data_IF_105719158354
#
_entry.id   IF_105719158354
#
_cell.length_a   1.000
_cell.length_b   1.000
_cell.length_c   1.000
_cell.angle_alpha   90.00
_cell.angle_beta   90.00
_cell.angle_gamma   90.00
#
_symmetry.space_group_name_H-M   'P 1'
#
loop_
_entity.id
_entity.type
_entity.pdbx_description
1 polymer ?
#
# COMPACT_ATOMS: atom_id res chain seq x y z
N UNK A 1 6.44 -41.96 12.24
CA UNK A 1 5.74 -41.45 10.68
C UNK A 1 5.02 -40.32 10.80
N UNK A 2 5.10 -39.88 9.40
CA UNK A 2 4.76 -38.52 9.66
C UNK A 2 3.72 -38.36 8.69
N UNK A 3 2.77 -37.87 9.34
CA UNK A 3 0.90 -37.59 8.51
C UNK A 3 1.02 -36.26 8.15
N UNK A 4 0.72 -36.20 7.06
CA UNK A 4 0.92 -34.92 5.99
C UNK A 4 -0.83 -34.54 5.85
N UNK A 5 -1.14 -33.87 6.29
CA UNK A 5 -2.52 -33.15 6.59
C UNK A 5 -2.48 -32.11 5.11
N UNK A 6 -3.35 -32.45 4.34
CA UNK A 6 -3.25 -31.77 3.11
C UNK A 6 -4.98 -30.57 3.02
N UNK A 7 -4.24 -29.60 3.12
CA UNK A 7 -5.01 -28.57 2.59
C UNK A 7 -5.64 -28.58 1.24
N UNK A 8 -6.98 -28.87 1.37
CA UNK A 8 -7.71 -28.91 -0.09
C UNK A 8 -8.54 -26.85 -0.37
N UNK A 9 -7.23 -26.11 -0.74
CA UNK A 9 -7.84 -25.03 -1.24
C UNK A 9 -9.30 -25.27 -2.12
N UNK A 10 -10.13 -24.97 -1.88
CA UNK A 10 -11.35 -24.57 -2.93
C UNK A 10 -10.92 -23.30 -3.41
N UNK A 11 -10.48 -23.55 -4.81
CA UNK A 11 -11.06 -22.40 -5.95
C UNK A 11 -12.30 -21.81 -6.45
N UNK A 12 -12.55 -20.33 -5.60
CA UNK A 12 -14.01 -20.08 -6.11
C UNK A 12 -13.57 -19.47 -7.41
N UNK A 13 -13.86 -19.60 -8.62
CA UNK A 13 -14.22 -19.33 -9.80
C UNK A 13 -14.45 -18.00 -9.59
N UNK A 14 -14.05 -17.24 -10.12
CA UNK A 14 -13.84 -15.36 -9.91
C UNK A 14 -14.60 -15.43 -11.63
N UNK A 15 -15.84 -15.21 -11.37
CA UNK A 15 -16.67 -14.99 -12.90
C UNK A 15 -15.72 -13.90 -13.77
N UNK A 16 -15.49 -14.26 -15.19
CA UNK A 16 -14.40 -13.00 -15.77
C UNK A 16 -15.13 -11.75 -15.90
N UNK A 17 -14.80 -10.88 -15.72
CA UNK A 17 -15.01 -9.40 -15.85
C UNK A 17 -14.98 -9.82 -17.28
N UNK A 18 -15.79 -9.42 -18.00
CA UNK A 18 -15.62 -8.89 -19.21
C UNK A 18 -15.13 -8.15 -19.70
N UNK A 19 -13.27 -8.01 -19.75
CA UNK A 19 -12.78 -6.71 -20.38
C UNK A 19 -12.97 -6.39 -21.49
N UNK A 20 -14.04 -5.51 -22.17
CA UNK A 20 -13.79 -4.49 -23.18
C UNK A 20 -12.70 -4.45 -23.67
N UNK A 21 -12.12 -4.98 -24.58
CA UNK A 21 -11.05 -4.32 -25.69
C UNK A 21 -11.31 -3.63 -26.99
N UNK A 22 -12.05 -2.51 -27.24
CA UNK A 22 -11.72 -1.40 -28.06
C UNK A 22 -10.60 -1.47 -28.43
N UNK A 23 -10.20 -2.88 -29.04
CA UNK A 23 -9.39 -2.75 -30.23
C UNK A 23 -9.71 -2.52 -31.45
N UNK A 24 -9.15 -1.17 -31.96
CA UNK A 24 -9.28 -0.65 -33.56
C UNK A 24 -8.23 -1.26 -34.37
N UNK A 25 -7.96 -2.72 -34.83
CA UNK A 25 -7.17 -3.43 -35.40
C UNK A 25 -7.53 -3.81 -37.23
N UNK A 26 -6.51 -2.61 -37.51
CA UNK A 26 -7.30 -3.30 -39.32
C UNK A 26 -5.61 -3.20 -39.46
N UNK A 27 -5.61 -4.47 -40.58
CA UNK A 27 -5.73 -4.58 -41.83
C UNK A 27 -6.25 -5.89 -42.44
N UNK A 28 -7.42 -5.78 -43.26
CA UNK A 28 -7.46 -6.90 -43.91
C UNK A 28 -8.08 -6.00 -45.62
N UNK A 29 -6.78 -6.68 -46.40
CA UNK A 29 -6.93 -6.15 -47.97
C UNK A 29 -8.35 -6.71 -48.63
N UNK A 30 -9.12 -6.21 -48.82
CA UNK A 30 -10.08 -6.54 -49.34
C UNK A 30 -10.92 -5.76 -50.71
N UNK A 31 -10.91 -6.66 -51.90
CA UNK A 31 -11.16 -5.80 -52.92
C UNK A 31 -12.18 -4.56 -53.27
N UNK A 32 -11.97 -3.70 -53.55
CA UNK A 32 -12.90 -2.72 -54.63
C UNK A 32 -13.88 -3.13 -54.82
N UNK A 33 -15.28 -2.50 -53.96
CA UNK A 33 -16.29 -1.96 -54.65
C UNK A 33 -16.40 -0.61 -53.87
N UNK A 34 -16.30 0.30 -55.04
CA UNK A 34 -17.05 2.02 -54.36
C UNK A 34 -18.29 1.65 -54.55
N UNK A 35 -19.16 1.94 -53.46
CA UNK A 35 -20.35 2.27 -53.08
C UNK A 35 -20.20 4.07 -52.08
N UNK A 36 -20.55 4.82 -53.20
CA UNK A 36 -20.34 6.14 -52.69
C UNK A 36 -21.61 6.32 -51.88
N UNK A 37 -22.02 5.58 -50.71
CA UNK A 37 -23.04 6.09 -50.13
C UNK A 37 -22.61 7.48 -49.80
N UNK A 38 -23.64 8.49 -50.87
CA UNK A 38 -24.00 10.08 -49.56
C UNK A 38 -24.37 9.56 -48.67
N UNK A 39 -23.72 10.71 -46.99
CA UNK A 39 -24.40 10.20 -46.23
C UNK A 39 -25.26 11.52 -46.01
N UNK A 40 -26.48 11.42 -45.96
CA UNK A 40 -27.53 11.99 -46.06
C UNK A 40 -28.01 12.22 -44.96
N UNK A 41 -27.04 12.20 -43.82
CA UNK A 41 -27.39 11.94 -41.92
C UNK A 41 -27.41 13.60 -42.33
N UNK A 42 -28.60 14.29 -41.88
CA UNK A 42 -28.62 15.69 -41.46
C UNK A 42 -28.24 15.41 -40.06
N UNK A 43 -27.31 15.75 -39.63
CA UNK A 43 -26.48 16.19 -38.01
C UNK A 43 -27.26 17.22 -37.44
N UNK A 44 -28.47 17.01 -36.87
CA UNK A 44 -29.02 18.07 -35.93
C UNK A 44 -28.09 19.48 -35.50
N UNK A 45 -27.95 20.58 -35.91
CA UNK A 45 -26.97 21.60 -35.64
C UNK A 45 -26.84 21.73 -33.98
N UNK A 46 -25.66 21.47 -33.93
CA UNK A 46 -25.49 21.29 -32.13
C UNK A 46 -24.87 22.43 -31.21
N UNK A 47 -25.74 22.42 -30.38
CA UNK A 47 -26.21 24.16 -29.72
C UNK A 47 -26.34 23.23 -28.37
N UNK A 48 -26.39 24.71 -27.62
CA UNK A 48 -26.15 24.52 -25.84
C UNK A 48 -27.53 24.32 -25.62
N UNK A 49 -28.63 25.05 -26.19
CA UNK A 49 -29.99 24.20 -26.73
C UNK A 49 -30.62 23.21 -27.07
N UNK A 50 -29.18 22.04 -27.71
CA UNK A 50 -29.93 20.47 -27.89
C UNK A 50 -30.27 19.42 -26.45
N UNK A 51 -30.77 18.45 -26.50
CA UNK A 51 -31.49 18.14 -25.28
C UNK A 51 -30.50 17.59 -24.28
N UNK A 52 -28.85 17.53 -24.67
CA UNK A 52 -28.29 17.45 -23.79
C UNK A 52 -28.00 18.31 -22.50
N UNK A 53 -27.71 19.41 -23.34
CA UNK A 53 -27.27 20.42 -22.53
C UNK A 53 -28.83 20.86 -22.13
N UNK A 54 -29.65 20.76 -22.18
CA UNK A 54 -30.53 21.19 -21.75
C UNK A 54 -31.20 20.44 -20.24
N UNK A 55 -31.09 19.30 -20.50
CA UNK A 55 -30.39 18.19 -19.59
C UNK A 55 -29.97 18.37 -18.46
N UNK A 56 -28.72 18.67 -18.82
CA UNK A 56 -27.63 19.04 -17.63
C UNK A 56 -27.78 20.42 -16.79
N UNK A 57 -28.23 21.20 -17.67
CA UNK A 57 -28.90 22.61 -16.78
C UNK A 57 -29.73 22.16 -15.96
N UNK A 58 -30.63 21.46 -16.50
CA UNK A 58 -32.27 20.90 -15.50
C UNK A 58 -31.53 20.62 -14.46
N UNK A 59 -30.39 19.56 -14.74
CA UNK A 59 -29.89 18.67 -13.19
C UNK A 59 -29.14 19.61 -12.29
N UNK A 60 -28.13 20.76 -12.81
CA UNK A 60 -27.65 21.52 -12.67
C UNK A 60 -28.56 22.45 -11.35
N UNK A 61 -29.51 22.80 -11.56
CA UNK A 61 -30.82 23.95 -11.39
C UNK A 61 -31.12 22.68 -10.22
N UNK A 62 -31.76 21.52 -10.33
CA UNK A 62 -32.06 20.97 -9.21
C UNK A 62 -31.34 20.59 -8.10
N UNK A 63 -29.78 20.58 -8.50
CA UNK A 63 -28.99 20.14 -7.41
C UNK A 63 -28.72 21.07 -6.77
N UNK A 64 -28.42 22.36 -7.21
CA UNK A 64 -28.54 23.65 -7.04
C UNK A 64 -29.53 24.14 -6.04
N UNK A 65 -30.42 23.81 -6.20
CA UNK A 65 -32.26 24.04 -5.48
C UNK A 65 -32.29 22.84 -4.49
N UNK A 66 -31.70 21.77 -4.81
CA UNK A 66 -31.35 21.36 -3.44
C UNK A 66 -30.74 21.18 -2.44
N UNK A 67 -29.05 21.76 -2.51
CA UNK A 67 -28.52 22.48 -2.20
C UNK A 67 -28.79 23.57 -1.13
N UNK A 68 -29.65 24.30 -1.54
CA UNK A 68 -30.34 25.26 -0.82
C UNK A 68 -32.02 25.02 0.09
N UNK A 69 -32.13 24.24 0.13
CA UNK A 69 -33.17 23.36 0.69
C UNK A 69 -33.06 22.14 1.24
N UNK A 70 -31.69 21.83 1.29
CA UNK A 70 -31.19 20.62 2.05
C UNK A 70 -31.66 20.52 3.83
N UNK A 71 -32.43 19.96 4.35
CA UNK A 71 -32.18 20.14 5.48
C UNK A 71 -31.06 20.09 6.36
N UNK A 72 -30.48 20.67 7.75
CA UNK A 72 -29.53 20.77 8.15
C UNK A 72 -28.88 19.49 8.08
N UNK A 73 -27.83 19.13 8.35
CA UNK A 73 -26.97 18.01 8.56
C UNK A 73 -27.49 17.37 9.86
N UNK A 74 -28.82 16.55 9.94
CA UNK A 74 -29.13 16.11 11.53
C UNK A 74 -29.35 14.49 11.26
N UNK A 75 -29.02 13.53 12.06
CA UNK A 75 -29.29 12.40 11.91
C UNK A 75 -30.47 11.77 11.57
N UNK A 76 -31.55 12.92 11.74
CA UNK A 76 -32.82 12.34 11.38
C UNK A 76 -33.14 13.00 10.15
N UNK A 77 -32.51 12.95 9.11
CA UNK A 77 -32.63 13.95 7.64
C UNK A 77 -32.90 12.18 7.11
N UNK A 78 -33.73 12.01 6.17
CA UNK A 78 -34.43 10.72 5.77
C UNK A 78 -33.36 10.16 5.00
N UNK A 79 -32.83 10.82 4.25
CA UNK A 79 -31.39 10.46 3.21
C UNK A 79 -30.76 9.66 4.12
N UNK A 80 -29.89 10.53 5.19
CA UNK A 80 -28.80 10.44 6.02
C UNK A 80 -29.46 9.01 6.78
N UNK A 81 -30.44 8.91 7.56
CA UNK A 81 -30.74 7.56 7.75
C UNK A 81 -31.07 6.25 6.49
N UNK A 82 -31.75 6.63 5.61
CA UNK A 82 -31.48 5.64 4.19
C UNK A 82 -30.57 4.93 4.34
N UNK A 83 -28.93 5.96 4.16
CA UNK A 83 -28.10 5.59 3.53
C UNK A 83 -27.27 4.83 4.78
N UNK A 84 -27.74 5.19 6.24
CA UNK A 84 -27.26 4.63 7.58
C UNK A 84 -27.33 3.38 7.72
N UNK A 85 -29.02 3.09 6.88
CA UNK A 85 -28.89 1.70 7.22
C UNK A 85 -28.41 0.46 6.28
N UNK A 86 -27.92 1.12 5.31
CA UNK A 86 -26.96 0.03 4.11
C UNK A 86 -25.24 0.53 4.84
N UNK A 87 -24.76 1.18 5.17
CA UNK A 87 -23.57 1.32 5.26
C UNK A 87 -23.37 0.97 7.36
N UNK A 88 -21.72 0.43 6.69
CA UNK A 88 -21.86 -0.17 7.95
C UNK A 88 -21.19 0.69 8.87
N UNK A 89 -21.36 0.37 10.24
CA UNK A 89 -21.50 1.09 11.54
C UNK A 89 -20.07 1.39 11.80
N UNK A 90 -19.68 2.61 11.82
CA UNK A 90 -18.37 3.55 12.57
C UNK A 90 -17.32 2.59 13.32
N UNK A 91 -18.19 1.85 14.26
CA UNK A 91 -17.96 1.12 15.29
C UNK A 91 -17.00 -0.07 14.38
N UNK A 92 -17.59 -0.55 13.45
CA UNK A 92 -16.88 -1.89 12.94
C UNK A 92 -15.64 -1.53 12.24
N UNK A 93 -16.01 0.18 11.45
CA UNK A 93 -14.08 0.35 10.81
C UNK A 93 -13.15 0.75 12.07
N UNK A 94 -13.78 1.25 13.43
CA UNK A 94 -12.85 1.55 14.06
C UNK A 94 -12.12 0.05 14.47
N UNK A 95 -12.99 -0.96 15.04
CA UNK A 95 -12.54 -2.50 15.32
C UNK A 95 -11.30 -2.85 13.98
N UNK A 96 -11.98 -2.62 12.74
CA UNK A 96 -10.87 -3.08 12.13
C UNK A 96 -9.68 -2.21 11.43
N UNK A 97 -9.77 -1.11 12.23
CA UNK A 97 -8.59 -0.57 12.17
C UNK A 97 -7.39 -1.11 12.99
N UNK A 98 -8.12 -0.92 14.12
CA UNK A 98 -7.57 -1.83 15.23
C UNK A 98 -6.88 -3.02 15.01
N UNK A 99 -7.58 -3.74 14.55
CA UNK A 99 -7.45 -5.28 14.28
C UNK A 99 -5.88 -5.01 13.03
N UNK A 100 -5.80 -4.15 11.83
CA UNK A 100 -4.94 -4.15 10.98
C UNK A 100 -3.84 -3.54 11.86
N UNK A 101 -4.22 -2.08 12.93
CA UNK A 101 -2.88 -1.67 13.39
C UNK A 101 -1.60 -2.77 14.55
N UNK A 102 -2.44 -3.66 14.40
CA UNK A 102 -2.24 -4.82 16.07
C UNK A 102 -0.94 -5.54 15.19
N UNK A 103 -1.81 -6.08 14.07
CA UNK A 103 -0.99 -7.01 12.76
C UNK A 103 -0.25 -6.43 12.33
N UNK A 104 0.17 -5.36 12.15
CA UNK A 104 1.34 -3.95 11.48
C UNK A 104 2.26 -4.21 12.55
N UNK A 105 1.78 -3.96 13.77
CA UNK A 105 2.90 -3.53 14.90
C UNK A 105 3.36 -5.23 15.09
N UNK A 106 2.82 -6.54 15.24
CA UNK A 106 3.47 -7.76 15.39
C UNK A 106 4.79 -8.01 14.40
N UNK A 107 3.92 -7.37 12.88
CA UNK A 107 4.58 -7.93 12.03
C UNK A 107 6.23 -6.74 11.77
N UNK A 108 6.15 -5.57 12.50
CA UNK A 108 7.24 -4.55 12.97
C UNK A 108 8.25 -5.08 13.82
N UNK A 109 7.64 -5.45 14.75
CA UNK A 109 8.35 -6.45 16.12
C UNK A 109 8.97 -7.40 15.76
N UNK A 110 8.92 -8.15 14.50
CA UNK A 110 8.98 -9.31 13.90
C UNK A 110 10.60 -9.25 13.36
N UNK A 111 10.44 -8.12 12.10
CA UNK A 111 11.56 -7.40 11.71
C UNK A 111 12.17 -6.81 12.33
N UNK A 112 11.88 -6.19 13.30
CA UNK A 112 12.94 -5.52 14.37
C UNK A 112 13.41 -7.04 15.02
N UNK A 113 13.24 -7.65 15.53
CA UNK A 113 13.90 -9.15 15.85
C UNK A 113 14.82 -9.29 14.93
N UNK A 114 14.88 -9.14 13.60
CA UNK A 114 15.93 -10.21 13.10
C UNK A 114 16.76 -8.81 12.27
N UNK A 115 16.26 -7.61 12.25
CA UNK A 115 17.23 -6.79 11.36
C UNK A 115 18.24 -5.76 12.45
N UNK A 116 17.96 -5.97 14.18
CA UNK A 116 18.51 -5.40 15.02
C UNK A 116 19.60 -6.44 15.62
N UNK A 117 19.23 -7.51 15.15
CA UNK A 117 20.28 -8.91 15.52
C UNK A 117 21.52 -8.48 14.87
N UNK A 118 22.60 -7.74 15.43
CA UNK A 118 24.13 -7.86 14.81
C UNK A 118 24.75 -8.77 15.46
N UNK A 119 25.54 -9.13 14.46
CA UNK A 119 26.81 -10.66 14.73
C UNK A 119 27.58 -9.38 15.82
N UNK A 120 28.12 -9.96 17.27
CA UNK A 120 29.15 -9.51 18.12
C UNK A 120 30.08 -9.10 17.38
N UNK A 121 30.67 -8.06 16.97
CA UNK A 121 31.86 -6.82 16.98
C UNK A 121 33.00 -8.91 17.31
N UNK A 122 33.94 -8.63 16.25
CA UNK A 122 34.86 -9.61 15.90
C UNK A 122 36.62 -9.17 15.89
N UNK A 123 36.78 -8.63 16.81
CA UNK A 123 38.36 -7.88 17.09
C UNK A 123 39.70 -8.99 16.96
N UNK A 124 39.42 -9.33 15.56
CA UNK A 124 40.82 -10.07 15.10
C UNK A 124 41.95 -9.36 15.06
N UNK A 125 42.69 -9.66 16.46
CA UNK A 125 44.23 -9.59 16.80
C UNK A 125 45.14 -10.47 16.03
N UNK A 126 45.86 -9.33 15.48
CA UNK A 126 47.10 -10.64 14.65
C UNK A 126 48.21 -11.00 15.40
N UNK A 127 48.20 -10.41 16.55
CA UNK A 127 49.13 -10.56 17.54
C UNK A 127 49.18 -9.97 19.01
N UNK A 128 48.00 -11.31 19.64
CA UNK A 128 47.20 -10.86 21.27
C UNK A 128 48.64 -11.15 21.66
N UNK A 129 49.65 -11.53 21.73
CA UNK A 129 50.81 -12.26 22.69
C UNK A 129 51.74 -10.86 22.86
N UNK A 130 51.36 -9.72 22.25
CA UNK A 130 52.61 -8.59 22.88
C UNK A 130 52.06 -7.96 23.85
N UNK A 131 50.93 -8.50 24.38
CA UNK A 131 50.07 -7.58 25.18
C UNK A 131 50.95 -8.25 26.67
N UNK A 132 51.46 -9.05 26.65
CA UNK A 132 51.94 -10.15 27.99
C UNK A 132 53.70 -10.32 27.41
N UNK A 133 54.12 -9.75 26.46
CA UNK A 133 55.41 -10.67 25.58
C UNK A 133 56.54 -9.76 26.82
N UNK A 134 56.38 -8.95 27.86
CA UNK A 134 57.21 -8.15 28.33
C UNK A 134 57.48 -9.19 30.04
N UNK A 135 58.66 -9.49 30.14
CA UNK A 135 58.77 -10.11 31.70
C UNK A 135 58.57 -9.41 32.48
N UNK A 136 57.86 -9.69 33.55
CA UNK A 136 57.99 -8.73 35.00
C UNK A 136 59.09 -8.21 35.38
N UNK A 137 60.34 -8.66 35.50
CA UNK A 137 61.61 -8.70 36.16
C UNK A 137 62.38 -7.69 35.61
N UNK A 138 62.22 -7.77 34.56
CA UNK A 138 63.42 -6.72 33.40
C UNK A 138 62.31 -5.55 32.29
N UNK A 139 61.95 -5.21 33.24
CA UNK A 139 61.08 -4.16 33.15
C UNK A 139 61.25 -3.03 33.97
N UNK A 140 61.76 -1.22 33.03
CA UNK A 140 62.36 -0.04 34.36
C UNK A 140 61.20 -0.26 34.58
N UNK A 141 61.05 0.90 35.44
CA UNK A 141 60.01 1.61 36.57
C UNK A 141 59.59 2.27 35.47
N UNK A 142 58.06 2.62 35.11
CA UNK A 142 57.27 3.56 34.10
C UNK A 142 57.50 3.18 32.72
N UNK A 143 57.85 2.22 32.39
CA UNK A 143 57.87 1.82 30.73
C UNK A 143 56.28 1.24 30.35
N UNK A 144 56.26 0.03 31.15
CA UNK A 144 54.95 -0.18 30.47
C UNK A 144 53.53 0.06 31.15
N UNK A 145 52.42 0.06 30.96
CA UNK A 145 51.30 0.69 31.10
C UNK A 145 50.48 -1.02 31.58
N UNK A 146 49.78 -0.57 32.69
CA UNK A 146 49.44 -1.93 33.01
C UNK A 146 48.13 -2.29 32.15
N UNK A 147 47.86 -3.03 31.59
CA UNK A 147 46.97 -4.07 30.12
C UNK A 147 45.79 -4.71 30.74
N UNK A 148 45.72 -4.88 32.27
CA UNK A 148 44.98 -5.41 32.99
C UNK A 148 43.48 -5.57 32.74
N UNK A 149 42.70 -4.07 32.44
CA UNK A 149 41.73 -3.44 32.05
C UNK A 149 41.54 -3.03 30.96
N UNK A 150 42.45 -3.16 29.88
CA UNK A 150 41.70 -3.00 28.52
C UNK A 150 40.42 -4.11 27.93
N UNK A 151 39.48 -3.03 27.80
CA UNK A 151 38.09 -3.79 27.24
C UNK A 151 38.86 -3.26 25.73
N UNK A 152 38.13 -4.36 24.65
CA UNK A 152 38.47 -4.07 23.25
C UNK A 152 37.44 -2.93 22.74
N UNK A 153 37.90 -1.75 22.04
CA UNK A 153 36.83 -1.11 21.47
C UNK A 153 35.29 -1.73 20.90
N UNK A 154 34.27 -1.43 21.21
CA UNK A 154 32.98 -2.14 20.37
C UNK A 154 32.59 -0.68 19.42
N UNK A 155 31.60 -1.24 18.67
CA UNK A 155 31.07 0.02 17.89
C UNK A 155 30.11 0.92 18.95
N UNK A 156 29.57 0.10 19.44
CA UNK A 156 27.98 0.33 20.44
C UNK A 156 28.12 1.74 21.48
N UNK A 157 29.53 2.03 21.81
CA UNK A 157 29.61 3.02 22.59
C UNK A 157 29.56 4.56 22.26
N UNK A 158 28.98 5.10 21.88
CA UNK A 158 29.29 6.54 21.75
C UNK A 158 27.99 7.38 22.04
#
# INVERSE_FOLDING_TARGET
MLARTGFVARQRFLAPLSRQRNASTSPSDHHNHHHIEEDTTVYPKEGFATPAWRRFFVLSIIIGAAYQFAPEPSEEAFVTRWLAMYTTTSEKWLDMNVRHTVLSKEVAEGVNLFTTATRPPINRMRFPQMMDNASPFNVQVGLNADTRDFVAKTEHEV
#
